data_IF_460272645416
#
_entry.id   IF_460272645416
#
_cell.length_a   1.000
_cell.length_b   1.000
_cell.length_c   1.000
_cell.angle_alpha   90.00
_cell.angle_beta   90.00
_cell.angle_gamma   90.00
#
_symmetry.space_group_name_H-M   'P 1'
#
loop_
_entity.id
_entity.type
_entity.pdbx_description
1 polymer ?
#
# COMPACT_ATOMS: atom_id res chain seq x y z
N UNK A 1 1.74 -6.36 -23.64
CA UNK A 1 2.56 -6.22 -22.43
C UNK A 1 1.87 -7.21 -21.67
N UNK A 2 2.08 -8.91 -21.84
CA UNK A 2 1.35 -9.88 -20.94
C UNK A 2 1.17 -10.08 -19.56
N UNK A 3 0.41 -10.61 -18.69
CA UNK A 3 0.24 -10.51 -17.74
C UNK A 3 1.61 -11.89 -17.05
N UNK A 4 1.98 -12.45 -17.64
CA UNK A 4 2.78 -13.67 -17.11
C UNK A 4 4.86 -12.74 -17.54
N UNK A 5 4.18 -11.76 -18.47
CA UNK A 5 5.71 -10.76 -18.50
C UNK A 5 5.93 -9.76 -17.26
N UNK A 6 5.21 -9.22 -16.57
CA UNK A 6 4.79 -8.42 -15.88
C UNK A 6 4.75 -9.37 -14.34
N UNK A 7 4.59 -10.92 -13.97
CA UNK A 7 4.91 -11.71 -13.19
C UNK A 7 6.60 -11.81 -13.29
N UNK A 8 7.15 -12.19 -14.18
CA UNK A 8 8.26 -12.29 -13.87
C UNK A 8 9.30 -11.07 -14.24
N UNK A 9 9.11 -9.80 -14.29
CA UNK A 9 9.57 -9.02 -13.59
C UNK A 9 9.10 -8.57 -12.37
N UNK A 10 8.01 -9.17 -11.97
CA UNK A 10 7.60 -8.96 -10.19
C UNK A 10 8.68 -9.74 -9.80
N UNK A 11 8.86 -11.14 -10.08
CA UNK A 11 9.19 -12.31 -8.97
C UNK A 11 10.84 -11.73 -9.05
N UNK A 12 11.36 -10.97 -9.85
CA UNK A 12 13.02 -10.72 -10.30
C UNK A 12 13.18 -9.59 -9.55
N UNK A 13 12.02 -8.54 -8.99
CA UNK A 13 12.35 -7.81 -8.11
C UNK A 13 12.83 -7.85 -6.55
N UNK A 14 13.93 -7.22 -6.40
CA UNK A 14 13.75 -7.69 -4.34
C UNK A 14 12.91 -6.90 -3.66
N UNK A 15 13.08 -7.38 -2.52
CA UNK A 15 11.86 -7.07 -1.53
C UNK A 15 11.62 -5.91 -1.42
N UNK A 16 13.04 -5.13 -1.23
CA UNK A 16 13.35 -3.75 -0.90
C UNK A 16 12.49 -2.69 -1.99
N UNK A 17 12.66 -3.10 -3.42
CA UNK A 17 12.17 -2.64 -4.75
C UNK A 17 10.75 -2.21 -4.29
N UNK A 18 9.97 -3.55 -4.16
CA UNK A 18 9.08 -3.63 -4.10
C UNK A 18 7.86 -2.91 -2.92
N UNK A 19 8.69 -3.10 -1.75
CA UNK A 19 8.41 -1.90 -0.95
C UNK A 19 8.27 -0.30 -0.57
N UNK A 20 9.55 0.26 -1.60
CA UNK A 20 9.63 0.91 -2.40
C UNK A 20 8.52 1.81 -3.17
N UNK A 21 8.32 0.69 -4.55
CA UNK A 21 7.29 1.36 -5.18
C UNK A 21 6.07 1.52 -4.19
N UNK A 22 5.76 0.27 -3.20
CA UNK A 22 4.14 0.73 -2.58
C UNK A 22 4.42 1.92 -1.86
N UNK A 23 5.70 2.61 -1.31
CA UNK A 23 5.41 3.33 -0.48
C UNK A 23 5.74 4.84 -1.92
N UNK A 24 6.24 5.03 -2.93
CA UNK A 24 6.03 5.59 -3.89
C UNK A 24 4.80 5.67 -4.47
N UNK A 25 4.12 4.71 -4.79
CA UNK A 25 2.59 4.76 -5.28
C UNK A 25 1.60 6.24 -4.22
N UNK A 26 2.11 4.92 -2.82
CA UNK A 26 1.61 5.95 -1.84
C UNK A 26 1.33 7.28 -1.89
N UNK A 27 2.96 7.82 -1.94
CA UNK A 27 3.20 8.84 -1.61
C UNK A 27 2.57 9.72 -3.02
N UNK A 28 2.18 9.56 -4.21
CA UNK A 28 1.71 10.27 -5.59
C UNK A 28 -0.07 9.75 -4.90
N UNK A 29 -0.36 9.16 -4.53
CA UNK A 29 -2.08 9.27 -4.14
C UNK A 29 -1.92 9.74 -3.24
N UNK A 30 -0.99 10.40 -1.96
CA UNK A 30 -1.14 10.48 -0.95
C UNK A 30 -1.29 12.62 -1.26
N UNK A 31 -0.27 12.94 -1.90
CA UNK A 31 -0.05 13.96 -2.59
C UNK A 31 -1.40 14.77 -3.45
N UNK A 32 -1.83 13.37 -3.94
CA UNK A 32 -3.45 14.03 -4.37
C UNK A 32 -4.48 14.35 -3.72
N UNK A 33 -4.51 13.03 -2.77
CA UNK A 33 -5.47 13.30 -1.75
C UNK A 33 -5.10 14.70 -1.00
N UNK A 34 -3.84 15.12 -0.58
CA UNK A 34 -3.52 16.23 0.11
C UNK A 34 -3.63 17.66 -0.71
N UNK A 35 -3.67 17.63 -2.16
CA UNK A 35 -3.98 18.45 -3.09
C UNK A 35 -5.63 18.88 -3.01
N UNK A 36 -6.70 17.92 -3.17
CA UNK A 36 -8.09 17.87 -2.88
C UNK A 36 -8.55 18.46 -1.32
N UNK A 37 -7.90 18.04 -0.54
CA UNK A 37 -7.87 18.40 1.02
C UNK A 37 -7.45 19.98 1.04
N UNK A 38 -6.30 20.31 0.69
CA UNK A 38 -5.87 21.92 0.49
C UNK A 38 -7.27 22.48 -0.04
N UNK A 39 -7.87 22.24 -1.39
CA UNK A 39 -8.90 22.69 -2.06
C UNK A 39 -9.48 23.31 -0.99
N UNK A 40 -9.98 22.09 -0.26
CA UNK A 40 -11.59 22.55 0.05
C UNK A 40 -11.54 23.22 1.63
N UNK A 41 -9.86 23.24 2.00
CA UNK A 41 -9.66 23.89 3.60
C UNK A 41 -9.42 25.36 3.43
N UNK A 42 -9.13 26.11 1.78
CA UNK A 42 -9.06 27.51 1.34
C UNK A 42 -10.62 27.91 1.51
N UNK A 43 -10.70 28.72 2.55
CA UNK A 43 -11.88 29.12 2.65
C UNK A 43 -11.18 30.69 1.89
N UNK A 44 -11.90 31.92 1.62
CA UNK A 44 -11.85 32.66 0.68
C UNK A 44 -11.10 33.77 1.59
N UNK A 45 -9.86 33.48 2.13
CA UNK A 45 -8.53 34.56 2.39
C UNK A 45 -7.52 35.42 1.78
N UNK A 46 -8.81 35.60 0.71
CA UNK A 46 -8.63 37.31 -0.05
C UNK A 46 -8.11 38.74 0.80
N UNK A 47 -7.05 38.39 2.00
CA UNK A 47 -7.14 39.89 2.45
C UNK A 47 -5.97 39.92 3.43
N UNK A 48 -5.25 40.41 2.84
CA UNK A 48 -3.85 40.50 2.74
C UNK A 48 -2.35 40.50 2.01
N UNK A 49 -2.20 40.77 0.90
CA UNK A 49 -0.89 40.72 0.47
C UNK A 49 0.02 39.59 0.78
N UNK A 50 0.11 38.73 1.28
CA UNK A 50 0.90 37.73 1.25
C UNK A 50 0.65 36.11 1.21
N UNK A 51 0.88 35.59 -0.33
CA UNK A 51 0.50 34.38 -0.69
C UNK A 51 1.35 33.19 0.18
N UNK A 52 2.65 33.69 0.46
CA UNK A 52 3.81 32.59 0.82
C UNK A 52 3.81 31.99 2.17
N UNK A 53 2.48 32.50 3.11
CA UNK A 53 2.30 31.55 4.10
C UNK A 53 1.41 30.97 3.91
N UNK A 54 0.20 31.50 3.19
CA UNK A 54 -0.73 29.91 2.29
C UNK A 54 -0.12 28.85 1.36
N UNK A 55 0.65 29.68 0.88
CA UNK A 55 1.26 28.16 -0.47
C UNK A 55 2.34 27.35 0.64
N UNK A 56 2.92 27.83 1.70
CA UNK A 56 3.73 26.74 2.90
C UNK A 56 2.86 25.96 3.32
N UNK A 57 1.61 26.86 3.65
CA UNK A 57 0.43 25.88 4.55
C UNK A 57 0.13 24.64 4.06
N UNK A 58 -0.33 24.80 2.12
CA UNK A 58 -0.90 24.19 1.27
C UNK A 58 0.58 22.72 1.29
N UNK A 59 1.17 23.49 0.84
CA UNK A 59 2.73 22.61 0.54
C UNK A 59 2.77 21.70 1.83
N UNK A 60 2.66 22.33 2.98
CA UNK A 60 2.61 21.27 4.50
C UNK A 60 2.08 19.93 4.93
N UNK A 61 0.67 20.22 4.41
CA UNK A 61 -0.98 19.66 3.89
C UNK A 61 -0.54 18.35 3.08
N UNK A 62 -0.13 18.95 1.48
CA UNK A 62 0.32 18.07 0.85
C UNK A 62 1.05 16.54 0.85
N UNK A 63 2.41 17.46 1.98
CA UNK A 63 3.47 17.27 2.55
C UNK A 63 3.06 15.74 3.47
N UNK A 64 2.12 16.24 4.47
CA UNK A 64 1.67 15.47 5.51
C UNK A 64 0.93 14.10 4.72
N UNK A 65 -0.21 14.27 3.56
CA UNK A 65 -0.52 13.17 3.22
C UNK A 65 0.11 12.21 2.46
N UNK A 66 0.70 12.89 1.71
CA UNK A 66 1.88 12.36 0.76
C UNK A 66 2.60 11.21 1.64
N UNK A 67 3.07 11.56 2.97
CA UNK A 67 4.03 10.69 3.73
C UNK A 67 3.09 9.76 4.04
N UNK A 68 1.90 10.02 4.97
CA UNK A 68 1.26 9.02 5.59
C UNK A 68 0.81 8.17 4.69
N UNK A 69 0.26 8.18 3.43
CA UNK A 69 0.37 7.24 2.13
C UNK A 69 0.94 6.58 1.64
N UNK A 70 2.34 7.07 1.80
CA UNK A 70 3.94 6.46 1.57
C UNK A 70 4.43 5.53 2.43
N UNK A 71 4.13 5.69 3.53
CA UNK A 71 3.99 4.78 4.85
C UNK A 71 3.51 3.87 4.89
N UNK A 72 2.12 4.61 4.74
CA UNK A 72 0.68 3.03 4.67
C UNK A 72 1.13 1.91 3.26
N UNK A 73 1.64 2.50 2.15
CA UNK A 73 1.83 1.76 1.01
C UNK A 73 3.34 0.66 1.25
N UNK A 74 4.09 1.45 1.94
CA UNK A 74 5.44 0.87 2.28
C UNK A 74 5.27 -0.10 3.28
N UNK A 75 4.88 0.51 4.55
CA UNK A 75 4.11 -0.60 5.58
C UNK A 75 3.09 -1.75 4.60
N UNK A 76 2.38 -1.53 4.39
CA UNK A 76 1.18 -3.05 3.25
C UNK A 76 2.41 -3.42 2.66
N UNK A 77 2.97 -3.28 1.98
CA UNK A 77 3.57 -4.33 0.86
C UNK A 77 4.94 -5.29 1.20
N UNK A 78 5.54 -4.39 2.58
CA UNK A 78 6.46 -4.76 3.69
C UNK A 78 6.14 -6.18 4.13
N UNK A 79 4.85 -6.02 4.70
CA UNK A 79 4.21 -7.13 5.59
C UNK A 79 4.02 -8.31 4.89
N UNK A 80 3.40 -7.60 3.65
CA UNK A 80 2.57 -8.48 2.92
C UNK A 80 3.70 -9.49 2.34
N UNK A 81 4.75 -9.41 2.05
CA UNK A 81 5.86 -10.02 1.71
C UNK A 81 6.58 -10.71 2.89
N UNK A 82 6.50 -10.16 3.78
CA UNK A 82 7.20 -10.68 5.32
C UNK A 82 5.87 -11.93 5.08
N UNK A 83 4.73 -12.06 5.15
CA UNK A 83 3.69 -13.22 5.54
C UNK A 83 4.10 -14.40 4.38
N UNK A 84 4.30 -13.67 3.05
CA UNK A 84 4.38 -14.64 2.17
C UNK A 84 5.63 -15.22 2.02
N UNK A 85 6.62 -15.12 2.71
CA UNK A 85 7.94 -15.65 2.42
C UNK A 85 7.53 -16.64 3.66
N UNK A 86 7.36 -15.67 5.09
CA UNK A 86 7.10 -16.56 6.38
C UNK A 86 5.90 -18.17 5.86
N UNK A 87 4.97 -18.07 5.18
CA UNK A 87 3.94 -19.01 5.01
C UNK A 87 4.14 -19.59 3.57
N UNK A 88 5.00 -19.20 2.86
CA UNK A 88 5.24 -19.76 1.42
C UNK A 88 3.81 -19.74 0.83
N UNK A 89 2.87 -19.21 0.95
CA UNK A 89 1.33 -19.30 0.18
C UNK A 89 1.48 -17.97 0.00
N UNK A 90 0.61 -17.87 -1.13
CA UNK A 90 -0.21 -16.56 -1.92
C UNK A 90 -1.51 -16.32 -1.82
N UNK A 91 -2.13 -15.75 -0.73
CA UNK A 91 -3.62 -15.42 -0.56
C UNK A 91 -3.84 -14.40 -0.21
N UNK A 92 -4.94 -14.00 0.18
CA UNK A 92 -5.98 -12.85 0.33
C UNK A 92 -5.53 -12.57 2.02
N UNK A 93 -4.74 -13.75 2.64
CA UNK A 93 -4.12 -13.09 4.66
C UNK A 93 -3.37 -12.59 4.49
N UNK A 94 -2.61 -12.77 3.51
CA UNK A 94 -1.18 -12.08 3.73
C UNK A 94 -1.64 -10.01 3.05
N UNK A 95 -2.42 -10.07 2.28
CA UNK A 95 -2.88 -8.62 1.86
C UNK A 95 -3.71 -8.34 3.15
N UNK A 96 -4.91 -9.28 4.05
CA UNK A 96 -5.24 -8.63 5.18
C UNK A 96 -4.54 -7.88 6.19
N UNK A 97 -3.41 -8.76 6.48
CA UNK A 97 -2.23 -9.09 7.52
C UNK A 97 -1.94 -7.52 7.28
N UNK A 98 -1.12 -7.53 5.82
CA UNK A 98 -0.56 -5.96 5.80
C UNK A 98 -1.21 -5.02 5.49
N UNK A 99 -2.11 -5.02 5.51
CA UNK A 99 -3.62 -3.90 5.57
C UNK A 99 -4.03 -3.38 7.02
N UNK A 100 -4.16 -4.85 7.60
CA UNK A 100 -4.01 -4.57 9.40
C UNK A 100 -3.63 -3.49 9.98
N UNK A 101 -2.12 -4.44 9.71
CA UNK A 101 -0.37 -3.32 10.45
C UNK A 101 -0.48 -2.36 9.72
N UNK A 102 -0.74 -2.14 8.70
CA UNK A 102 -0.54 -0.57 7.97
C UNK A 102 -1.15 0.41 8.20
N UNK A 103 -2.76 0.40 8.52
CA UNK A 103 -3.76 0.71 9.50
C UNK A 103 -3.24 0.92 10.81
N UNK A 104 -3.33 0.05 11.52
CA UNK A 104 -3.30 -0.10 12.42
C UNK A 104 -2.08 0.83 13.32
N UNK A 105 -0.67 0.37 12.76
CA UNK A 105 0.21 1.66 12.88
C UNK A 105 0.48 2.62 12.87
N UNK A 106 -0.33 2.89 11.52
CA UNK A 106 0.44 4.31 10.89
C UNK A 106 -0.71 5.24 11.42
N UNK A 107 -1.99 5.13 11.41
CA UNK A 107 -3.62 5.58 11.22
C UNK A 107 -3.77 5.34 13.01
N UNK A 108 -3.13 4.33 13.96
CA UNK A 108 -3.50 4.62 14.89
C UNK A 108 -2.56 5.52 15.46
N UNK A 109 -0.97 5.62 15.27
CA UNK A 109 0.12 6.36 15.95
C UNK A 109 -0.76 7.90 15.35
N UNK A 110 -1.29 8.39 13.97
CA UNK A 110 -2.09 9.55 13.68
C UNK A 110 -2.78 9.88 14.93
N UNK A 111 -4.32 9.03 14.99
CA UNK A 111 -5.04 8.60 15.88
C UNK A 111 -4.99 8.84 17.20
N UNK A 112 -3.61 8.64 17.40
CA UNK A 112 -3.18 8.56 18.93
C UNK A 112 -4.37 7.70 20.02
N UNK A 113 -4.90 6.49 19.73
CA UNK A 113 -6.08 5.98 19.88
C UNK A 113 -5.54 4.74 19.28
N UNK A 114 -5.82 3.79 20.64
CA UNK A 114 -5.84 2.25 20.10
C UNK A 114 -7.33 1.78 19.31
N UNK A 115 -8.27 2.10 19.86
CA UNK A 115 -9.75 2.13 19.07
C UNK A 115 -9.39 2.81 17.69
N UNK A 116 -9.22 3.72 17.12
CA UNK A 116 -8.64 4.34 15.94
C UNK A 116 -7.81 3.12 15.37
N UNK A 117 -6.59 2.69 15.56
CA UNK A 117 -5.80 1.33 15.35
C UNK A 117 -6.39 0.09 15.13
N UNK A 118 -7.37 -0.13 15.78
CA UNK A 118 -8.22 -1.15 15.60
C UNK A 118 -9.21 -0.76 14.43
N UNK A 119 -9.83 0.06 14.54
CA UNK A 119 -10.70 -0.14 13.37
C UNK A 119 -10.10 0.42 11.99
N UNK A 120 -8.70 1.27 12.10
CA UNK A 120 -8.50 1.67 10.82
C UNK A 120 -7.87 0.46 10.21
N UNK A 121 -7.06 -0.43 10.86
CA UNK A 121 -6.68 -1.91 10.65
C UNK A 121 -7.67 -2.66 10.38
N UNK A 122 -8.53 -3.05 10.55
CA UNK A 122 -9.72 -3.79 10.62
C UNK A 122 -10.44 -3.20 8.80
N UNK A 123 -10.50 -1.89 9.09
CA UNK A 123 -11.25 -1.14 7.61
C UNK A 123 -10.06 -1.60 6.36
N UNK A 124 -8.71 -1.34 6.47
CA UNK A 124 -7.81 -1.92 5.63
C UNK A 124 -7.43 -3.44 5.56
N UNK A 125 -7.92 -3.92 6.11
CA UNK A 125 -7.72 -5.78 6.22
C UNK A 125 -8.82 -5.61 5.58
N UNK A 126 -10.31 -5.26 5.60
CA UNK A 126 -11.62 -5.62 5.26
C UNK A 126 -11.58 -5.35 3.58
N UNK A 127 -11.05 -4.02 3.39
CA UNK A 127 -10.64 -3.81 2.11
C UNK A 127 -9.64 -4.70 1.12
N UNK A 128 -8.48 -4.74 1.85
CA UNK A 128 -7.88 -5.53 1.04
C UNK A 128 -8.04 -7.15 0.69
N UNK A 129 -8.42 -7.74 1.45
CA UNK A 129 -9.58 -9.03 1.51
C UNK A 129 -10.65 -8.47 0.14
N UNK A 130 -11.56 -7.30 -0.04
CA UNK A 130 -12.25 -7.27 -0.50
C UNK A 130 -11.81 -7.16 -2.30
N UNK A 131 -10.36 -6.60 -2.27
CA UNK A 131 -10.15 -6.38 -3.37
C UNK A 131 -9.51 -7.95 -4.01
N UNK A 132 -8.97 -7.95 -3.00
CA UNK A 132 -8.49 -9.80 -3.75
C UNK A 132 -9.79 -10.57 -4.42
N UNK A 133 -10.62 -10.57 -3.20
CA UNK A 133 -11.59 -11.47 -3.46
C UNK A 133 -12.57 -11.35 -5.08
N UNK A 134 -12.85 -9.88 -4.50
CA UNK A 134 -13.85 -9.44 -6.14
C UNK A 134 -12.97 -9.57 -7.73
N UNK A 135 -11.93 -10.16 -7.98
CA UNK A 135 -11.44 -10.63 -8.94
C UNK A 135 -10.67 -9.70 -9.64
N UNK A 136 -10.01 -8.81 -9.26
CA UNK A 136 -9.26 -7.74 -9.54
C UNK A 136 -7.63 -8.43 -8.64
N UNK A 137 -7.47 -9.73 -8.86
CA UNK A 137 -5.97 -10.03 -8.46
C UNK A 137 -5.16 -9.11 -8.40
N UNK A 138 -4.37 -9.19 -7.08
CA UNK A 138 -2.99 -8.31 -6.90
C UNK A 138 -2.18 -10.40 -7.33
N UNK A 139 -2.83 -11.28 -7.69
CA UNK A 139 -2.15 -12.45 -8.71
C UNK A 139 -3.36 -13.18 -8.94
N UNK A 140 -3.20 -13.41 -10.25
CA UNK A 140 -4.32 -14.36 -10.83
C UNK A 140 -3.64 -15.66 -10.27
N UNK A 141 -4.40 -16.44 -9.70
CA UNK A 141 -4.08 -18.08 -9.63
C UNK A 141 -5.45 -18.84 -10.57
N UNK A 142 -5.74 -18.78 -11.73
CA UNK A 142 -6.68 -19.60 -12.38
C UNK A 142 -6.42 -21.21 -12.49
N UNK A 143 -6.08 -21.77 -11.85
CA UNK A 143 -6.66 -23.02 -11.17
C UNK A 143 -6.16 -24.20 -12.67
N UNK A 144 -5.71 -23.88 -13.89
CA UNK A 144 -5.10 -24.94 -14.78
C UNK A 144 -3.57 -24.82 -14.76
N UNK A 145 -2.56 -25.95 -14.28
CA UNK A 145 -2.40 -27.23 -14.14
C UNK A 145 -2.54 -28.04 -13.05
N UNK A 146 -3.07 -28.84 -12.72
CA UNK A 146 -3.20 -30.25 -12.40
C UNK A 146 -1.55 -30.59 -12.10
N UNK A 147 -1.40 -30.77 -11.01
CA UNK A 147 -0.17 -32.07 -10.08
C UNK A 147 0.20 -31.41 -9.40
N UNK A 148 0.84 -32.26 -8.39
CA UNK A 148 0.87 -31.98 -6.88
C UNK A 148 2.54 -31.35 -6.55
N UNK A 149 2.80 -30.35 -5.81
CA UNK A 149 4.07 -30.08 -5.32
C UNK A 149 5.15 -29.98 -6.31
N UNK A 150 5.57 -28.98 -6.24
CA UNK A 150 7.23 -28.76 -6.01
C UNK A 150 7.72 -26.96 -6.04
N UNK A 151 7.60 -26.52 -4.58
CA UNK A 151 8.12 -24.94 -4.62
C UNK A 151 9.76 -25.66 -4.05
N UNK A 152 10.76 -26.31 -5.14
CA UNK A 152 12.10 -26.13 -5.40
C UNK A 152 12.48 -26.01 -6.31
N UNK A 153 13.49 -25.03 -6.88
CA UNK A 153 14.26 -24.80 -7.99
C UNK A 153 15.30 -26.09 -8.33
N UNK A 154 14.92 -26.49 -9.38
CA UNK A 154 16.16 -27.87 -10.08
C UNK A 154 17.49 -27.38 -9.65
N UNK A 155 18.63 -27.76 -9.17
CA UNK A 155 19.78 -27.50 -9.04
C UNK A 155 20.08 -27.78 -10.77
N UNK A 156 20.59 -26.87 -10.79
CA UNK A 156 21.53 -26.68 -12.45
C UNK A 156 22.28 -27.70 -12.59
N UNK A 157 22.25 -28.88 -13.45
CA UNK A 157 23.32 -30.21 -13.37
C UNK A 157 24.11 -29.57 -14.73
N UNK A 158 25.31 -29.00 -14.98
CA UNK A 158 26.09 -28.60 -15.20
C UNK A 158 25.77 -27.64 -16.52
#
# INVERSE_FOLDING_TARGET
MDTEELRQMEDEETPMMKTIKGATTGLVAGTIWGTIVATWHDVPRVERRVALPGLVRTLKMMGNYGVTFAAIGGVYIGVEQLVQNYRMKRDFVNGAVGGFVAGASILGYKGKSISTAISAGAALAATSSFIDVGGQTTRVDTGKEYYPYTTKKRPNIN
#
